data_IF_049539815335
#
_entry.id   IF_049539815335
#
_cell.length_a   1.000
_cell.length_b   1.000
_cell.length_c   1.000
_cell.angle_alpha   90.00
_cell.angle_beta   90.00
_cell.angle_gamma   90.00
#
_symmetry.space_group_name_H-M   'P 1'
#
loop_
_entity.id
_entity.type
_entity.pdbx_description
1 polymer ?
#
# COMPACT_ATOMS: atom_id res chain seq x y z
N UNK A 1 12.18 -6.21 -1.48
CA UNK A 1 12.10 -4.36 -1.15
C UNK A 1 12.18 -3.79 -0.07
N UNK A 2 12.02 -5.03 1.49
CA UNK A 2 12.28 -4.82 2.45
C UNK A 2 13.44 -4.40 3.28
N UNK A 3 14.65 -5.03 2.48
CA UNK A 3 16.11 -5.38 2.84
C UNK A 3 16.77 -4.17 2.73
N UNK A 4 17.48 -3.71 3.83
CA UNK A 4 18.51 -2.33 4.14
C UNK A 4 18.75 -1.81 3.31
N UNK A 5 19.44 -2.67 2.13
CA UNK A 5 20.07 -2.24 0.84
C UNK A 5 19.11 -1.71 -0.37
N UNK A 6 17.82 -1.93 0.10
CA UNK A 6 16.52 -0.89 -0.90
C UNK A 6 15.68 -0.10 -0.19
N UNK A 7 16.15 0.02 1.09
CA UNK A 7 16.03 1.68 1.30
C UNK A 7 15.62 2.78 0.71
N UNK A 8 17.17 3.23 0.51
CA UNK A 8 17.47 4.06 -0.46
C UNK A 8 17.32 4.27 -1.95
N UNK A 9 16.81 2.89 -2.48
CA UNK A 9 16.64 3.13 -3.87
C UNK A 9 15.07 3.86 -3.90
N UNK A 10 15.13 4.47 -5.35
CA UNK A 10 14.14 5.49 -5.82
C UNK A 10 13.04 5.02 -6.25
N UNK A 11 13.08 3.83 -6.37
CA UNK A 11 11.78 3.11 -7.34
C UNK A 11 11.01 1.92 -6.79
N UNK A 12 9.79 1.60 -6.98
CA UNK A 12 9.09 0.68 -6.52
C UNK A 12 8.89 0.45 -5.20
N UNK A 13 9.22 1.44 -4.29
CA UNK A 13 8.75 1.31 -2.70
C UNK A 13 7.11 1.79 -2.54
N UNK A 14 6.26 2.86 -3.22
CA UNK A 14 5.26 2.84 -3.44
C UNK A 14 3.78 2.19 -3.26
N UNK A 15 4.24 1.82 -4.17
CA UNK A 15 3.03 0.15 -4.50
C UNK A 15 3.53 -0.75 -3.46
N UNK A 16 4.81 -0.97 -3.53
CA UNK A 16 4.80 -2.19 -2.26
C UNK A 16 4.01 -1.50 -0.48
N UNK A 17 3.99 -0.64 -0.78
CA UNK A 17 3.81 -0.51 1.21
C UNK A 17 2.11 0.05 0.97
N UNK A 18 1.65 -0.26 -0.11
CA UNK A 18 0.29 0.55 -0.58
C UNK A 18 -0.26 -1.26 -0.72
N UNK A 19 0.48 -2.36 -1.14
CA UNK A 19 0.15 -3.69 -0.77
C UNK A 19 -0.01 -4.12 0.45
N UNK A 20 0.70 -3.61 1.39
CA UNK A 20 1.40 -4.12 2.48
C UNK A 20 0.51 -3.28 3.57
N UNK A 21 0.02 -2.12 3.43
CA UNK A 21 -0.81 -1.45 4.29
C UNK A 21 -2.14 -1.20 3.97
N UNK A 22 -3.09 -1.83 3.25
CA UNK A 22 -4.16 -1.62 2.86
C UNK A 22 -4.73 -3.17 2.64
N UNK A 23 -5.97 -3.03 2.92
CA UNK A 23 -7.05 -4.58 2.61
C UNK A 23 -7.39 -5.12 1.58
N UNK A 24 -7.54 -3.83 0.41
CA UNK A 24 -7.63 -4.05 -0.65
C UNK A 24 -7.45 -3.34 -1.83
N UNK A 25 -6.41 -3.38 -2.62
CA UNK A 25 -5.74 -2.48 -4.08
C UNK A 25 -6.50 -2.93 -5.55
N UNK A 26 -6.69 -1.91 -5.91
CA UNK A 26 -6.79 -1.94 -7.07
C UNK A 26 -6.57 -0.94 -7.77
N UNK A 27 -5.92 -1.47 -9.30
CA UNK A 27 -5.72 -0.62 -10.74
C UNK A 27 -6.41 -0.06 -11.50
N UNK A 28 -6.91 0.96 -11.86
CA UNK A 28 -7.96 1.75 -13.20
C UNK A 28 -7.41 2.23 -13.77
N UNK A 29 -8.04 2.76 -15.17
CA UNK A 29 -7.28 3.43 -16.84
C UNK A 29 -5.60 3.27 -17.15
N UNK A 30 -5.46 1.85 -16.46
CA UNK A 30 -4.40 1.40 -17.21
C UNK A 30 -3.28 1.67 -16.10
N UNK A 31 -3.79 1.47 -14.79
CA UNK A 31 -2.75 1.61 -13.83
C UNK A 31 -2.16 3.22 -13.34
N UNK A 32 -3.13 4.23 -13.88
CA UNK A 32 -2.96 5.36 -13.81
C UNK A 32 -3.46 5.78 -12.31
N UNK A 33 -4.62 5.26 -12.22
CA UNK A 33 -5.63 5.12 -10.88
C UNK A 33 -5.04 4.13 -10.07
N UNK A 34 -4.85 4.31 -8.29
CA UNK A 34 -4.46 3.34 -7.35
C UNK A 34 -5.94 3.34 -6.80
N UNK A 35 -7.07 2.62 -6.39
CA UNK A 35 -8.10 2.42 -5.80
C UNK A 35 -7.42 1.73 -4.37
N UNK A 36 -7.36 2.51 -3.32
CA UNK A 36 -7.30 1.26 -1.98
C UNK A 36 -8.59 1.24 -0.92
N UNK A 37 -9.19 0.56 -0.33
CA UNK A 37 -9.60 0.62 0.68
C UNK A 37 -8.76 -0.27 2.18
N UNK A 38 -9.37 0.81 3.05
CA UNK A 38 -8.22 0.20 4.21
C UNK A 38 -9.95 0.34 5.54
N UNK A 39 -10.49 -1.09 6.16
CA UNK A 39 -11.23 -1.00 6.88
C UNK A 39 -10.68 -0.33 8.30
N UNK A 40 -11.92 0.80 8.71
CA UNK A 40 -11.19 0.95 10.02
C UNK A 40 -11.06 0.15 10.92
N UNK A 41 -9.64 0.27 11.69
CA UNK A 41 -9.74 -0.48 12.85
C UNK A 41 -10.58 -0.39 14.13
N UNK A 42 -11.46 -1.28 14.37
CA UNK A 42 -12.97 -1.03 14.84
C UNK A 42 -11.56 -0.39 16.31
N UNK A 43 -12.48 1.12 16.79
CA UNK A 43 -11.99 1.53 18.08
C UNK A 43 -12.73 0.50 19.25
N UNK A 44 -12.16 -0.26 19.20
CA UNK A 44 -12.31 -1.42 20.65
C UNK A 44 -13.01 -0.29 22.00
N UNK A 45 -13.99 -0.42 21.64
CA UNK A 45 -15.12 0.01 22.77
C UNK A 45 -15.68 -1.13 23.42
N UNK A 46 -14.60 -1.60 24.28
CA UNK A 46 -14.61 -3.02 25.25
C UNK A 46 -14.53 -1.76 26.77
#
# INVERSE_FOLDING_TARGET
PLAPENLLKSGGRGVFLINQLMDTVGFRDGGREVEMRKRRADSGAA
#
